data_IF_251768958775
#
_entry.id   IF_251768958775
#
_cell.length_a   1.000
_cell.length_b   1.000
_cell.length_c   1.000
_cell.angle_alpha   90.00
_cell.angle_beta   90.00
_cell.angle_gamma   90.00
#
_symmetry.space_group_name_H-M   'P 1'
#
loop_
_entity.id
_entity.type
_entity.pdbx_description
1 polymer ?
#
# COMPACT_ATOMS: atom_id res chain seq x y z
N UNK A 1 17.10 -10.38 -33.80
CA UNK A 1 18.34 -11.07 -32.76
C UNK A 1 19.30 -10.23 -32.76
N UNK A 2 19.83 -9.95 -31.71
CA UNK A 2 21.76 -9.33 -31.60
C UNK A 2 22.16 -9.95 -31.28
N UNK A 3 23.70 -10.08 -32.02
CA UNK A 3 24.56 -11.21 -31.20
C UNK A 3 25.18 -10.31 -31.08
N UNK A 4 26.22 -10.68 -29.27
CA UNK A 4 27.11 -9.37 -28.26
C UNK A 4 28.35 -10.43 -29.05
N UNK A 5 29.25 -9.39 -29.00
CA UNK A 5 30.52 -9.49 -28.58
C UNK A 5 31.39 -9.69 -27.83
N UNK A 6 32.44 -10.31 -27.53
CA UNK A 6 33.51 -10.15 -26.19
C UNK A 6 33.38 -8.31 -25.48
N UNK A 7 33.19 -7.77 -24.71
CA UNK A 7 33.25 -6.53 -24.40
C UNK A 7 32.04 -5.94 -24.81
N UNK A 8 31.51 -6.27 -26.19
CA UNK A 8 30.00 -5.53 -26.50
C UNK A 8 29.18 -5.30 -25.53
N UNK A 9 28.03 -4.68 -25.36
CA UNK A 9 27.11 -4.20 -24.95
C UNK A 9 25.68 -3.73 -25.82
N UNK A 10 24.39 -4.18 -25.62
CA UNK A 10 23.17 -4.09 -26.17
C UNK A 10 22.35 -3.44 -25.22
N UNK A 11 21.22 -2.25 -25.94
CA UNK A 11 20.48 -2.18 -24.53
C UNK A 11 18.60 -2.65 -25.59
N UNK A 12 18.33 -3.66 -24.73
CA UNK A 12 17.52 -4.20 -25.11
C UNK A 12 16.11 -3.38 -24.34
N UNK A 13 14.93 -2.57 -25.06
CA UNK A 13 14.13 -2.11 -24.57
C UNK A 13 12.73 -3.29 -24.41
N UNK A 14 12.03 -3.58 -23.62
CA UNK A 14 10.77 -4.21 -23.37
C UNK A 14 10.13 -3.72 -22.47
N UNK A 15 8.73 -3.51 -23.40
CA UNK A 15 7.51 -2.61 -22.76
C UNK A 15 6.51 -3.73 -22.41
N UNK A 16 5.94 -3.19 -21.00
CA UNK A 16 5.60 -4.07 -20.08
C UNK A 16 4.17 -3.11 -20.11
N UNK A 17 3.24 -3.36 -20.11
CA UNK A 17 1.86 -3.25 -20.30
C UNK A 17 1.66 -3.74 -18.91
N UNK A 18 0.91 -3.08 -17.52
CA UNK A 18 0.57 -3.42 -16.65
C UNK A 18 -0.83 -2.83 -16.37
N UNK A 19 -1.92 -3.95 -16.26
CA UNK A 19 -3.58 -3.06 -15.90
C UNK A 19 -3.93 -3.71 -14.83
N UNK A 20 -3.38 -4.30 -14.04
CA UNK A 20 -3.80 -3.93 -12.52
C UNK A 20 -2.90 -4.50 -11.81
N UNK A 21 -2.56 -4.45 -10.46
CA UNK A 21 -1.32 -4.83 -9.45
C UNK A 21 -1.35 -5.99 -8.49
N UNK A 22 -1.39 -6.98 -8.46
CA UNK A 22 -1.70 -8.17 -7.39
C UNK A 22 -0.95 -8.42 -6.74
N UNK A 23 0.14 -8.34 -6.98
CA UNK A 23 1.31 -8.38 -5.83
C UNK A 23 2.68 -7.12 -5.79
N UNK A 24 2.98 -6.67 -6.81
CA UNK A 24 3.71 -5.49 -6.92
C UNK A 24 5.15 -6.26 -7.49
N UNK A 25 5.36 -7.39 -7.97
CA UNK A 25 6.55 -7.89 -8.22
C UNK A 25 6.35 -8.26 -9.48
N UNK A 26 7.54 -7.82 -10.50
CA UNK A 26 8.00 -8.25 -11.69
C UNK A 26 9.56 -9.20 -11.36
N UNK A 27 8.95 -9.88 -12.16
CA UNK A 27 9.92 -11.31 -12.43
C UNK A 27 10.51 -10.97 -13.49
N UNK A 28 11.78 -11.59 -14.08
CA UNK A 28 12.13 -11.69 -15.37
C UNK A 28 13.22 -12.10 -15.36
N UNK A 29 13.31 -13.00 -16.48
CA UNK A 29 14.38 -14.10 -17.00
C UNK A 29 14.95 -13.81 -18.43
N UNK A 30 16.64 -13.71 -18.61
CA UNK A 30 17.30 -13.19 -19.51
C UNK A 30 17.44 -14.78 -20.11
N UNK A 31 17.18 -15.33 -21.50
CA UNK A 31 17.19 -16.13 -21.86
C UNK A 31 18.63 -15.83 -23.22
N UNK A 32 19.42 -16.46 -23.21
CA UNK A 32 20.00 -16.34 -24.39
C UNK A 32 20.90 -17.82 -25.11
N UNK A 33 21.09 -18.10 -26.32
CA UNK A 33 21.95 -19.08 -26.81
C UNK A 33 23.15 -18.35 -27.16
N UNK A 34 23.90 -19.88 -27.01
CA UNK A 34 25.23 -19.65 -26.90
C UNK A 34 25.97 -20.12 -28.55
N UNK A 35 26.29 -19.21 -28.89
CA UNK A 35 26.48 -19.45 -30.77
C UNK A 35 27.59 -20.54 -30.87
N UNK A 36 28.35 -21.02 -29.93
CA UNK A 36 29.39 -21.89 -30.13
C UNK A 36 29.06 -23.48 -30.01
N UNK A 37 28.10 -23.55 -29.07
CA UNK A 37 27.42 -25.17 -28.87
C UNK A 37 25.78 -24.98 -29.11
N UNK A 38 25.60 -24.34 -29.04
CA UNK A 38 24.00 -24.25 -29.23
C UNK A 38 23.10 -24.28 -27.86
N UNK A 39 24.08 -24.11 -26.44
CA UNK A 39 23.69 -24.50 -25.35
C UNK A 39 22.46 -23.08 -24.73
N UNK A 40 21.12 -23.03 -24.17
CA UNK A 40 20.70 -22.30 -23.80
C UNK A 40 21.03 -22.03 -22.68
N UNK A 41 21.88 -20.54 -22.19
CA UNK A 41 21.80 -20.20 -20.79
C UNK A 41 20.86 -19.46 -20.25
N UNK A 42 20.06 -19.38 -19.29
CA UNK A 42 19.48 -18.85 -18.29
C UNK A 42 19.51 -17.75 -17.41
N UNK A 43 19.30 -16.73 -17.19
CA UNK A 43 20.03 -15.76 -16.16
C UNK A 43 18.74 -15.42 -15.42
N UNK A 44 18.50 -15.44 -14.22
CA UNK A 44 17.29 -15.15 -13.35
C UNK A 44 17.89 -13.20 -12.94
N UNK A 45 16.63 -12.43 -13.49
CA UNK A 45 16.99 -11.30 -12.99
C UNK A 45 16.46 -10.94 -11.63
N UNK A 46 16.63 -9.51 -11.26
CA UNK A 46 16.39 -9.14 -9.69
C UNK A 46 15.05 -9.23 -10.10
N UNK A 47 14.18 -9.00 -9.14
CA UNK A 47 13.05 -8.80 -8.60
C UNK A 47 12.78 -7.45 -8.54
N UNK A 48 11.92 -6.49 -9.44
CA UNK A 48 11.61 -5.62 -9.01
C UNK A 48 10.71 -5.17 -8.29
N UNK A 49 10.65 -4.59 -7.49
CA UNK A 49 9.39 -4.73 -6.23
C UNK A 49 8.19 -2.91 -6.57
N UNK A 50 6.93 -2.78 -6.78
CA UNK A 50 6.67 -1.50 -7.53
C UNK A 50 5.90 -1.40 -5.66
N UNK A 51 5.89 -0.42 -5.44
CA UNK A 51 5.77 0.67 -3.84
C UNK A 51 4.20 1.17 -4.36
N UNK A 52 2.74 0.61 -3.88
CA UNK A 52 2.11 0.85 -3.69
C UNK A 52 1.50 1.92 -3.28
N UNK A 53 2.27 3.01 -2.86
CA UNK A 53 2.62 4.66 -2.79
C UNK A 53 2.64 5.18 -4.16
N UNK A 54 2.93 4.82 -5.02
CA UNK A 54 3.57 5.28 -6.61
C UNK A 54 2.31 5.47 -7.20
N UNK A 55 1.14 3.78 -7.26
CA UNK A 55 0.32 3.69 -7.95
C UNK A 55 -1.05 4.30 -7.39
N UNK A 56 -1.18 4.31 -6.03
CA UNK A 56 -2.43 4.72 -5.17
C UNK A 56 -2.85 6.73 -5.18
N UNK A 57 -3.87 6.96 -5.67
CA UNK A 57 -4.03 8.53 -5.34
C UNK A 57 -5.38 8.24 -4.69
N UNK A 58 -5.56 9.78 -3.68
CA UNK A 58 -6.68 10.19 -3.11
C UNK A 58 -7.58 10.25 -3.66
N UNK A 59 -8.74 9.44 -3.61
CA UNK A 59 -10.35 9.98 -4.12
C UNK A 59 -11.07 10.25 -3.24
N UNK A 60 -12.43 10.19 -3.50
CA UNK A 60 -13.76 10.51 -3.16
C UNK A 60 -15.01 10.04 -3.37
N UNK A 61 -15.93 9.00 -2.53
CA UNK A 61 -16.62 8.68 -2.69
C UNK A 61 -17.85 9.16 -1.08
N UNK A 62 -19.19 8.82 -1.65
CA UNK A 62 -20.26 8.93 -0.64
C UNK A 62 -20.39 8.13 0.40
N UNK A 63 -20.61 8.26 1.13
CA UNK A 63 -21.24 7.09 2.49
C UNK A 63 -21.61 5.78 1.83
N UNK A 64 -22.86 5.93 1.04
CA UNK A 64 -23.83 5.19 0.64
C UNK A 64 -22.71 3.66 0.19
N UNK A 65 -21.55 4.43 -0.95
CA UNK A 65 -21.32 3.89 -1.73
C UNK A 65 -19.95 3.22 -0.95
N UNK A 66 -19.11 4.02 -0.13
CA UNK A 66 -18.19 3.45 1.25
C UNK A 66 -18.61 2.08 1.48
N UNK A 67 -20.19 2.12 1.91
CA UNK A 67 -20.17 0.97 2.65
C UNK A 67 -20.97 -0.16 1.75
N UNK A 68 -21.49 0.22 0.51
CA UNK A 68 -22.21 -0.77 -0.60
C UNK A 68 -20.19 -1.83 -0.76
N UNK A 69 -19.20 -1.08 -1.17
CA UNK A 69 -18.29 -1.49 -1.40
C UNK A 69 -17.16 -2.10 -0.24
N UNK A 70 -17.46 -1.69 1.14
CA UNK A 70 -16.75 -2.03 2.51
C UNK A 70 -17.65 -3.56 2.87
N UNK A 71 -19.06 -3.81 2.62
CA UNK A 71 -19.74 -5.17 1.94
C UNK A 71 -19.12 -6.25 1.52
N UNK A 72 -19.19 -5.43 -0.46
CA UNK A 72 -18.86 -6.11 -1.36
C UNK A 72 -17.19 -7.03 -1.59
N UNK A 73 -16.26 -6.03 -0.84
CA UNK A 73 -15.11 -6.28 -1.04
C UNK A 73 -14.28 -7.83 -0.16
N UNK A 74 -14.23 -8.61 -0.59
CA UNK A 74 -13.61 -10.40 0.18
C UNK A 74 -12.74 -10.16 0.54
N UNK A 75 -11.65 -9.38 0.51
CA UNK A 75 -10.46 -9.50 0.59
C UNK A 75 -10.05 -8.20 2.21
N UNK A 76 -9.52 -8.43 2.99
CA UNK A 76 -9.65 -7.69 4.47
C UNK A 76 -8.43 -8.14 4.88
N UNK A 77 -7.44 -7.12 4.99
CA UNK A 77 -6.51 -7.29 6.12
C UNK A 77 -6.42 -6.06 7.01
N UNK A 78 -6.33 -6.86 8.50
CA UNK A 78 -6.72 -6.15 9.90
C UNK A 78 -5.08 -6.40 10.27
N UNK A 79 -5.18 -4.69 10.52
CA UNK A 79 -3.53 -4.26 10.96
C UNK A 79 -3.94 -3.91 12.96
N UNK A 80 -3.37 -4.49 13.84
CA UNK A 80 -3.00 -3.70 15.42
C UNK A 80 -2.78 -2.29 15.29
N UNK A 81 -3.11 -1.62 16.24
CA UNK A 81 -2.42 -0.64 16.20
C UNK A 81 -1.23 -0.50 17.43
N UNK A 82 -0.18 -0.32 16.78
CA UNK A 82 1.21 -0.33 17.61
C UNK A 82 2.01 0.66 17.39
N UNK A 83 1.95 1.63 18.12
CA UNK A 83 1.98 3.29 18.12
C UNK A 83 2.64 4.05 19.03
N UNK A 84 3.76 4.50 19.03
CA UNK A 84 4.56 5.76 20.18
C UNK A 84 3.94 7.08 19.95
N UNK A 85 3.04 7.34 19.16
CA UNK A 85 2.42 8.44 18.60
C UNK A 85 1.30 8.81 20.21
N UNK A 86 1.19 9.35 21.01
CA UNK A 86 0.16 9.55 22.12
C UNK A 86 -1.01 10.57 21.59
N UNK A 87 -1.30 11.29 20.68
CA UNK A 87 -2.75 11.73 20.32
C UNK A 87 -3.30 10.79 18.90
N UNK A 88 -4.48 10.93 19.16
CA UNK A 88 -5.48 10.86 18.50
C UNK A 88 -5.43 10.93 16.58
N UNK A 89 -5.90 12.69 17.17
CA UNK A 89 -5.63 13.32 15.77
C UNK A 89 -3.79 13.17 14.85
N UNK A 90 -3.25 13.44 15.88
CA UNK A 90 -1.65 12.91 15.33
C UNK A 90 -1.52 11.80 14.03
N UNK A 91 -2.22 10.55 14.89
CA UNK A 91 -1.68 9.06 14.65
C UNK A 91 -3.05 8.92 13.54
N UNK A 92 -4.07 9.61 13.20
CA UNK A 92 -5.05 9.58 12.03
C UNK A 92 -4.38 10.44 10.89
N UNK A 93 -4.13 11.49 11.13
CA UNK A 93 -3.27 12.43 10.51
C UNK A 93 -2.35 11.77 9.69
N UNK A 94 -1.34 11.29 10.65
CA UNK A 94 -0.18 10.14 10.04
C UNK A 94 -0.51 9.23 9.33
N UNK A 95 -1.30 8.34 9.48
CA UNK A 95 -1.87 7.37 8.36
C UNK A 95 -2.69 8.03 7.31
N UNK A 96 -3.18 9.02 7.39
CA UNK A 96 -3.91 10.05 6.03
C UNK A 96 -2.46 9.91 5.11
N UNK A 97 -1.67 10.34 5.82
CA UNK A 97 -0.30 11.26 4.88
C UNK A 97 0.39 10.57 4.64
N UNK A 98 0.69 9.43 5.24
CA UNK A 98 1.44 8.20 5.07
C UNK A 98 0.99 7.03 3.95
N UNK A 99 -0.59 6.99 3.84
CA UNK A 99 -1.02 6.04 2.97
C UNK A 99 -1.74 7.05 1.83
N UNK A 100 -1.53 8.21 1.34
CA UNK A 100 -2.15 9.37 0.30
C UNK A 100 -3.47 8.92 0.21
N UNK A 101 -3.98 8.70 1.22
CA UNK A 101 -5.57 8.70 1.16
C UNK A 101 -6.83 9.37 1.44
N UNK A 102 -7.91 9.86 1.18
CA UNK A 102 -8.79 11.13 1.15
C UNK A 102 -9.49 10.44 2.86
N UNK A 103 -9.17 11.34 3.73
CA UNK A 103 -10.20 10.71 5.01
C UNK A 103 -11.61 11.37 4.89
N UNK A 104 -13.03 10.56 4.54
CA UNK A 104 -14.13 10.85 4.03
C UNK A 104 -15.13 11.08 5.64
N UNK A 105 -14.35 10.63 6.79
CA UNK A 105 -15.36 10.77 7.88
C UNK A 105 -14.65 12.24 8.37
N UNK A 106 -15.38 13.35 8.89
CA UNK A 106 -15.57 14.36 9.84
C UNK A 106 -15.27 14.01 11.22
N UNK A 107 -14.05 14.56 11.20
CA UNK A 107 -13.23 14.27 12.71
C UNK A 107 -13.12 15.65 13.62
N UNK A 108 -13.51 15.68 15.03
CA UNK A 108 -12.74 16.45 15.93
C UNK A 108 -11.59 16.84 15.79
N UNK A 109 -11.05 17.76 15.54
CA UNK A 109 -9.44 17.89 15.32
C UNK A 109 -9.14 18.44 16.62
N UNK A 110 -10.45 19.16 17.85
CA UNK A 110 -9.96 19.71 19.15
C UNK A 110 -9.34 18.84 19.85
N UNK A 111 -9.75 17.42 19.87
CA UNK A 111 -9.01 16.58 20.23
C UNK A 111 -9.96 15.96 21.95
N UNK A 112 -11.00 16.58 21.66
CA UNK A 112 -11.66 16.62 23.50
C UNK A 112 -12.13 14.98 23.14
N UNK A 113 -11.97 13.73 21.88
CA UNK A 113 -12.73 12.25 22.29
C UNK A 113 -11.90 11.33 22.39
N UNK A 114 -12.24 10.66 23.52
CA UNK A 114 -10.92 9.21 23.91
C UNK A 114 -11.22 7.87 23.11
N UNK A 115 -11.91 8.40 21.67
CA UNK A 115 -12.02 7.54 20.33
C UNK A 115 -12.37 8.43 18.97
N UNK A 116 -11.64 7.54 17.97
CA UNK A 116 -11.59 8.09 17.05
C UNK A 116 -12.09 6.87 15.67
N UNK A 117 -13.19 7.24 14.89
CA UNK A 117 -13.28 6.45 14.13
C UNK A 117 -13.13 6.90 12.47
N UNK A 118 -12.46 6.62 11.59
CA UNK A 118 -12.44 7.01 10.42
C UNK A 118 -12.50 6.55 9.03
N UNK A 119 -12.84 6.39 8.23
CA UNK A 119 -13.11 6.24 6.58
C UNK A 119 -12.05 6.72 5.55
N UNK A 120 -11.10 6.00 5.12
CA UNK A 120 -10.42 6.72 4.38
C UNK A 120 -10.36 6.01 3.01
N UNK A 121 -10.25 6.57 1.92
CA UNK A 121 -10.70 5.89 0.25
C UNK A 121 -9.32 6.53 -0.56
N UNK A 122 -9.24 5.54 -1.59
CA UNK A 122 -7.74 6.44 -2.46
C UNK A 122 -8.82 5.35 -3.82
N UNK A 123 -7.92 5.37 -4.94
CA UNK A 123 -8.27 4.23 -5.79
C UNK A 123 -6.68 4.17 -6.56
N UNK A 124 -6.37 3.07 -7.27
CA UNK A 124 -5.02 2.70 -7.69
C UNK A 124 -5.20 3.70 -9.14
N UNK A 125 -4.38 4.11 -10.05
CA UNK A 125 -4.26 4.61 -11.28
C UNK A 125 -4.90 3.46 -12.21
N UNK A 126 -4.82 2.28 -11.70
CA UNK A 126 -5.57 1.34 -12.89
C UNK A 126 -6.93 1.07 -12.22
N UNK A 127 -7.68 1.92 -11.87
CA UNK A 127 -8.96 2.25 -11.33
C UNK A 127 -9.89 1.09 -9.93
N UNK A 128 -8.36 1.06 -9.58
CA UNK A 128 -8.93 -0.12 -8.45
C UNK A 128 -9.30 0.76 -6.71
N UNK A 129 -10.19 0.29 -6.18
CA UNK A 129 -10.98 0.46 -4.95
C UNK A 129 -9.44 -0.04 -3.81
N UNK A 130 -9.50 1.00 -2.86
CA UNK A 130 -9.13 0.98 -1.74
C UNK A 130 -9.83 1.16 -0.77
N UNK A 131 -10.06 0.72 0.59
CA UNK A 131 -10.86 1.14 1.63
C UNK A 131 -10.11 0.75 2.63
N UNK A 132 -10.26 1.77 3.86
CA UNK A 132 -9.23 1.68 5.27
C UNK A 132 -10.57 2.31 5.90
N UNK A 133 -10.90 1.56 7.11
CA UNK A 133 -11.11 1.87 8.19
C UNK A 133 -10.23 2.30 9.39
N UNK A 134 -10.13 3.16 10.37
CA UNK A 134 -9.13 3.36 11.63
C UNK A 134 -10.22 3.36 12.14
N UNK A 135 -9.73 2.56 13.44
CA UNK A 135 -10.63 2.56 14.59
C UNK A 135 -9.46 2.45 16.16
N UNK A 136 -9.44 4.06 16.46
CA UNK A 136 -8.28 3.73 17.35
C UNK A 136 -8.96 4.70 18.89
N UNK A 137 -8.78 3.89 20.22
CA UNK A 137 -9.15 5.01 21.33
C UNK A 137 -7.57 4.79 21.79
N UNK A 138 -7.98 5.58 23.06
CA UNK A 138 -6.73 6.13 24.31
C UNK A 138 -6.84 5.08 25.14
N UNK A 139 -6.13 4.33 25.21
CA UNK A 139 -5.99 3.56 26.65
C UNK A 139 -6.67 4.38 28.02
N UNK A 140 -7.19 3.71 28.79
CA UNK A 140 -7.33 4.80 30.17
C UNK A 140 -6.35 4.23 31.13
N UNK A 141 -5.00 3.51 31.07
CA UNK A 141 -3.96 3.10 31.48
C UNK A 141 -3.21 4.53 32.09
N UNK A 142 -2.16 3.45 33.09
CA UNK A 142 -1.07 5.18 33.36
C UNK A 142 -0.36 5.93 31.79
N UNK A 143 -0.16 4.73 30.86
CA UNK A 143 0.58 5.21 30.04
C UNK A 143 -0.43 5.84 28.80
N UNK A 144 -1.72 5.77 28.93
CA UNK A 144 -2.40 6.63 28.07
C UNK A 144 -2.13 5.82 26.28
N UNK A 145 -1.96 4.78 26.31
CA UNK A 145 -1.09 4.29 24.87
C UNK A 145 -2.50 4.22 23.97
N UNK A 146 -2.34 4.69 22.85
CA UNK A 146 -3.34 4.14 21.54
C UNK A 146 -3.59 2.77 21.40
N UNK A 147 -4.58 2.04 21.40
CA UNK A 147 -5.01 0.71 20.76
C UNK A 147 -6.02 0.71 19.77
N UNK A 148 -6.29 -0.60 19.37
CA UNK A 148 -7.27 -0.07 18.62
C UNK A 148 -6.51 -1.19 16.98
N UNK A 149 -7.78 -1.08 15.41
CA UNK A 149 -7.03 -1.59 14.41
C UNK A 149 -7.84 -0.51 13.30
N UNK A 150 -7.02 -1.35 12.17
CA UNK A 150 -7.09 -0.26 11.00
C UNK A 150 -7.31 -1.63 10.11
N UNK A 151 -8.29 -1.14 9.65
CA UNK A 151 -9.11 -2.62 8.52
C UNK A 151 -8.74 -2.18 7.35
N UNK A 152 -8.14 -2.48 5.78
CA UNK A 152 -8.16 -2.20 4.80
C UNK A 152 -8.93 -3.67 3.81
N UNK A 153 -9.65 -3.27 3.26
CA UNK A 153 -10.54 -3.97 2.18
C UNK A 153 -10.10 -3.14 1.00
N UNK A 154 -10.09 -4.55 -0.44
CA UNK A 154 -10.11 -4.05 -1.72
C UNK A 154 -10.73 -5.25 -2.30
N UNK A 155 -10.68 -5.20 -3.55
CA UNK A 155 -11.07 -6.06 -4.69
C UNK A 155 -10.15 -6.96 -4.90
N UNK A 156 -8.88 -6.35 -4.72
CA UNK A 156 -7.75 -7.48 -5.03
C UNK A 156 -6.83 -7.60 -3.59
N UNK A 157 -6.43 -8.81 -3.57
CA UNK A 157 -5.24 -8.95 -2.25
C UNK A 157 -4.00 -8.27 -2.33
N UNK A 158 -3.55 -8.19 -3.58
CA UNK A 158 -2.29 -7.07 -3.77
C UNK A 158 -2.54 -5.61 -2.91
N UNK A 159 -3.04 -5.08 -2.97
CA UNK A 159 -3.98 -3.55 -2.65
C UNK A 159 -3.93 -3.69 -0.97
N UNK A 160 -4.93 -4.79 -0.78
CA UNK A 160 -5.30 -4.95 0.68
C UNK A 160 -3.77 -5.07 1.41
N UNK A 161 -3.19 -6.15 1.33
CA UNK A 161 -1.79 -6.82 1.99
C UNK A 161 -0.64 -5.58 1.42
N UNK A 162 -0.16 -4.83 0.52
CA UNK A 162 0.30 -3.78 0.33
C UNK A 162 0.43 -2.95 1.06
N UNK A 163 -1.12 -2.33 1.15
CA UNK A 163 -1.61 -0.76 2.23
C UNK A 163 -1.59 -1.65 3.80
N UNK A 164 -1.32 -2.65 3.89
CA UNK A 164 -1.00 -3.04 5.29
C UNK A 164 -0.28 -3.00 5.92
N UNK A 165 0.95 -3.87 4.94
CA UNK A 165 2.73 -3.59 5.27
C UNK A 165 2.54 -2.50 5.27
N UNK A 166 2.39 -1.56 4.11
CA UNK A 166 2.86 -0.30 4.76
C UNK A 166 2.40 0.19 5.68
N UNK A 167 0.65 0.12 6.26
CA UNK A 167 0.45 0.32 7.67
C UNK A 167 1.07 0.33 8.66
N UNK A 168 1.40 -1.46 8.43
CA UNK A 168 2.58 -1.65 9.72
C UNK A 168 4.03 -1.32 9.95
N UNK A 169 4.40 -0.86 8.48
CA UNK A 169 5.76 -0.17 8.83
C UNK A 169 5.79 1.30 9.69
N UNK A 170 4.73 2.05 8.96
CA UNK A 170 4.66 3.76 9.13
C UNK A 170 4.05 3.80 10.60
N UNK A 171 2.98 2.81 11.03
CA UNK A 171 2.55 3.24 12.67
C UNK A 171 3.77 3.44 13.53
N UNK A 172 5.07 2.70 13.28
CA UNK A 172 5.72 2.48 14.50
C UNK A 172 7.11 3.86 14.29
N UNK A 173 6.95 4.35 13.11
CA UNK A 173 7.93 5.35 12.81
C UNK A 173 7.62 6.39 13.21
N UNK A 174 7.80 7.37 14.11
CA UNK A 174 7.80 8.40 14.51
C UNK A 174 7.10 9.83 12.85
N UNK A 175 6.44 10.68 13.51
CA UNK A 175 6.06 11.86 12.34
C UNK A 175 7.07 12.09 11.85
N UNK A 176 7.68 12.28 10.76
CA UNK A 176 8.10 13.29 10.08
C UNK A 176 7.72 14.66 10.21
N UNK A 177 9.23 15.31 11.24
CA UNK A 177 9.06 16.75 11.08
C UNK A 177 8.56 17.60 10.47
N UNK A 178 7.72 18.57 10.14
CA UNK A 178 7.73 19.20 8.64
C UNK A 178 8.71 20.55 8.74
#
# INVERSE_FOLDING_TARGET
>A
SSSLGPQDQTTIRASIKVSSTETGHIFGTLVYENASNGEKGYINLNDIHMDIMDYIRPAFCSDEVFRSMWAEFEWENKVAISTTIPSLVEFLDHIILSTNMRCLTPFDREGKSTFVAANLYARSVFGEDALVNVSVEKKEDNDGKLAGYIRIRSKTQGIALSLGDRITSVQRALPESK
#
